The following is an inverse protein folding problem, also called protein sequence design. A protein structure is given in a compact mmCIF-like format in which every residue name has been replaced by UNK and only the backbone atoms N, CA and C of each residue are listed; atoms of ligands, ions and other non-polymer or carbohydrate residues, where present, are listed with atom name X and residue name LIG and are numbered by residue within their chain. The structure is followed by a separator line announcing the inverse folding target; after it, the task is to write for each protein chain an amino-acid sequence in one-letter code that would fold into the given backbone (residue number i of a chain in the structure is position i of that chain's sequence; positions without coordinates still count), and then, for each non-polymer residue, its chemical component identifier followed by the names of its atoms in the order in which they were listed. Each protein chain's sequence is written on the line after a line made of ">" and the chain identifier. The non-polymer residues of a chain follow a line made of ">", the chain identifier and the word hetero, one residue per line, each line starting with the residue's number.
data_IF_133468323971
#
_entry.id   IF_133468323971
#
_cell.length_a   1.000
_cell.length_b   1.000
_cell.length_c   1.000
_cell.angle_alpha   90.00
_cell.angle_beta   90.00
_cell.angle_gamma   90.00
#
_symmetry.space_group_name_H-M   'P 1'
#
loop_
_entity.id
_entity.type
_entity.pdbx_description
1 polymer ?
#
# COMPACT_ATOMS: atom_id res chain seq x y z
N UNK A 1 -10.54 9.94 -1.09
CA UNK A 1 -11.58 8.85 -0.57
C UNK A 1 -11.04 8.01 0.24
N UNK A 2 -11.71 7.38 1.22
CA UNK A 2 -11.14 5.92 1.84
C UNK A 2 -11.41 5.02 0.86
N UNK A 3 -10.24 4.42 1.14
CA UNK A 3 -9.85 2.83 0.59
C UNK A 3 -10.33 1.83 1.72
N UNK A 4 -10.78 1.02 1.55
CA UNK A 4 -10.89 -0.39 2.39
C UNK A 4 -9.92 -0.76 2.60
N UNK A 5 -9.85 -1.67 3.59
CA UNK A 5 -8.62 -1.88 4.26
C UNK A 5 -8.69 -3.92 4.31
N UNK A 6 -9.50 -4.15 4.15
CA UNK A 6 -10.10 -5.36 3.98
C UNK A 6 -11.28 -5.67 3.30
N UNK A 7 -11.23 -7.30 3.07
CA UNK A 7 -12.49 -7.64 2.48
C UNK A 7 -13.22 -9.01 3.40
N UNK A 8 -14.29 -9.21 2.97
CA UNK A 8 -14.87 -10.60 3.50
C UNK A 8 -14.86 -11.68 3.10
N UNK A 9 -14.08 -12.64 3.83
CA UNK A 9 -14.20 -13.80 3.35
C UNK A 9 -14.83 -15.17 4.14
N UNK A 10 -15.49 -16.66 3.03
CA UNK A 10 -16.05 -17.36 4.14
C UNK A 10 -14.83 -18.47 4.25
N UNK A 11 -14.19 -18.31 5.45
CA UNK A 11 -13.23 -19.32 5.89
C UNK A 11 -14.05 -20.99 5.71
N UNK A 12 -13.66 -21.44 6.19
CA UNK A 12 -14.17 -23.20 6.74
C UNK A 12 -12.87 -24.00 7.28
N UNK A 13 -13.03 -23.70 8.53
CA UNK A 13 -12.27 -23.93 9.91
C UNK A 13 -12.46 -25.82 10.13
N UNK A 14 -11.60 -26.35 10.23
CA UNK A 14 -11.45 -27.66 10.29
C UNK A 14 -10.91 -27.78 11.91
N UNK A 15 -11.84 -28.81 12.46
CA UNK A 15 -11.58 -29.47 13.71
C UNK A 15 -12.01 -30.78 13.41
N UNK A 16 -11.35 -31.97 14.86
CA UNK A 16 -11.45 -32.95 15.19
C UNK A 16 -13.22 -33.43 14.60
N UNK A 17 -13.80 -32.71 15.39
CA UNK A 17 -14.97 -32.86 15.90
C UNK A 17 -16.14 -32.12 14.50
N UNK A 18 -15.25 -31.56 13.17
CA UNK A 18 -15.74 -31.71 12.11
C UNK A 18 -15.30 -30.10 11.64
N UNK A 19 -16.05 -29.90 10.52
CA UNK A 19 -16.02 -28.74 9.72
C UNK A 19 -16.88 -27.58 9.76
N UNK A 20 -16.71 -26.61 9.94
CA UNK A 20 -18.13 -25.20 9.74
C UNK A 20 -17.51 -23.77 8.80
N UNK A 21 -18.40 -23.11 8.78
CA UNK A 21 -17.88 -22.21 8.24
C UNK A 21 -18.18 -20.81 8.28
N UNK A 22 -17.21 -19.47 8.59
CA UNK A 22 -17.17 -18.01 9.35
C UNK A 22 -16.50 -17.56 8.15
N UNK A 23 -17.22 -16.59 8.51
CA UNK A 23 -16.61 -14.90 7.76
C UNK A 23 -15.69 -13.89 8.49
N UNK A 24 -14.67 -14.30 7.63
CA UNK A 24 -13.28 -13.45 8.47
C UNK A 24 -13.17 -12.04 7.26
N UNK A 25 -12.21 -11.40 8.02
CA UNK A 25 -12.01 -9.98 7.41
C UNK A 25 -10.29 -10.55 6.86
N UNK A 26 -10.33 -10.08 5.29
CA UNK A 26 -8.76 -10.62 5.16
C UNK A 26 -8.36 -8.76 4.53
N UNK A 27 -7.11 -8.74 5.02
CA UNK A 27 -6.40 -7.62 4.50
C UNK A 27 -5.89 -7.43 2.94
N UNK A 28 -6.17 -5.93 2.55
CA UNK A 28 -5.98 -5.77 0.97
C UNK A 28 -4.95 -6.15 1.48
N UNK A 29 -4.05 -6.50 -0.15
CA UNK A 29 -2.67 -6.38 -0.61
C UNK A 29 -2.67 -6.40 -1.88
N UNK A 30 -1.91 -4.74 -2.63
CA UNK A 30 -2.20 -4.48 -3.77
C UNK A 30 -1.52 -3.94 -4.23
N UNK A 31 -0.66 -3.71 -5.27
CA UNK A 31 0.28 -3.25 -5.76
C UNK A 31 0.76 -1.73 -6.06
N UNK A 32 1.41 -1.09 -5.60
CA UNK A 32 1.52 0.20 -5.93
C UNK A 32 3.14 0.79 -6.18
N UNK A 33 3.26 1.39 -7.72
CA UNK A 33 4.50 1.96 -8.01
C UNK A 33 4.85 3.13 -7.56
N UNK A 34 5.86 3.54 -7.06
CA UNK A 34 6.76 4.75 -6.97
C UNK A 34 7.22 5.42 -7.72
N UNK A 35 7.34 6.17 -8.24
CA UNK A 35 7.96 7.49 -8.89
C UNK A 35 8.78 8.49 -8.28
N UNK A 36 9.72 9.02 -8.69
CA UNK A 36 10.45 9.96 -8.48
C UNK A 36 10.62 10.99 -9.60
N UNK A 37 9.95 12.88 -9.52
CA UNK A 37 10.21 13.25 -10.39
C UNK A 37 9.43 12.70 -11.69
N UNK A 38 8.47 11.87 -11.65
CA UNK A 38 7.88 10.60 -13.20
C UNK A 38 8.73 9.93 -13.41
N UNK A 39 10.14 9.18 -12.77
CA UNK A 39 10.96 8.68 -13.07
C UNK A 39 10.84 7.26 -11.72
N UNK A 40 9.32 6.26 -12.44
CA UNK A 40 9.90 4.72 -12.00
C UNK A 40 10.82 4.14 -11.26
N UNK A 41 10.76 4.33 -10.02
CA UNK A 41 12.02 3.87 -9.07
C UNK A 41 11.72 2.73 -8.62
N UNK A 42 10.61 1.95 -8.31
CA UNK A 42 9.73 0.71 -8.09
C UNK A 42 8.58 0.35 -7.72
N UNK A 43 8.35 -1.04 -6.98
CA UNK A 43 6.97 -0.96 -6.93
C UNK A 43 6.58 -1.56 -5.79
N UNK A 44 5.71 -2.29 -4.51
CA UNK A 44 5.82 -2.55 -3.76
C UNK A 44 3.62 -2.88 -3.42
N UNK A 45 3.90 -4.10 -2.64
CA UNK A 45 2.47 -4.66 -2.26
C UNK A 45 2.09 -4.14 -0.89
N UNK A 46 0.85 -3.17 -0.83
CA UNK A 46 0.64 -2.78 0.40
C UNK A 46 -0.77 -2.57 0.55
N UNK A 47 -0.92 -2.05 1.72
CA UNK A 47 -2.34 -1.67 2.49
C UNK A 47 -2.51 -0.51 1.33
N UNK A 48 -3.66 0.29 0.90
CA UNK A 48 -4.25 1.18 -0.21
C UNK A 48 -4.24 2.15 1.06
N UNK A 49 -3.50 2.30 2.25
CA UNK A 49 -3.55 3.48 3.62
C UNK A 49 -2.19 3.80 3.33
N UNK A 50 -2.37 5.72 4.08
CA UNK A 50 -1.22 6.17 4.52
C UNK A 50 -0.26 6.26 3.50
N UNK A 51 -0.47 6.06 1.92
CA UNK A 51 0.47 6.21 0.67
C UNK A 51 1.04 7.32 0.46
N UNK A 52 0.74 8.49 1.04
CA UNK A 52 1.92 9.81 1.04
C UNK A 52 2.93 9.67 1.82
N UNK A 53 2.86 9.38 3.15
CA UNK A 53 3.97 8.60 4.25
C UNK A 53 4.36 7.55 3.99
N UNK A 54 3.98 6.84 2.97
CA UNK A 54 4.56 5.64 2.51
C UNK A 54 5.48 5.63 1.05
N UNK A 55 5.22 6.56 0.52
CA UNK A 55 5.80 6.97 -0.86
C UNK A 55 6.89 8.23 -0.41
N UNK A 56 6.81 8.81 0.31
CA UNK A 56 8.37 9.42 0.81
C UNK A 56 9.15 8.68 1.85
N UNK A 57 8.59 7.93 2.56
CA UNK A 57 9.69 6.96 3.62
C UNK A 57 9.97 5.63 2.68
N UNK A 58 9.21 5.02 1.55
CA UNK A 58 9.75 4.85 0.45
C UNK A 58 11.44 5.03 0.20
N UNK A 59 10.80 6.13 -0.35
CA UNK A 59 12.28 7.05 -1.33
C UNK A 59 13.01 7.21 -0.24
N UNK A 60 13.15 7.64 0.80
CA UNK A 60 14.17 7.90 1.90
C UNK A 60 14.44 6.89 2.27
N UNK A 61 13.72 5.54 2.63
CA UNK A 61 14.78 4.08 3.16
C UNK A 61 15.76 3.74 1.99
N UNK A 62 15.37 3.89 0.82
CA UNK A 62 15.75 3.74 -0.41
C UNK A 62 17.65 4.88 -1.02
N UNK A 63 17.25 5.84 -0.31
CA UNK A 63 18.36 6.79 -0.25
C UNK A 63 18.02 7.75 -1.59
N UNK A 64 16.79 7.95 -1.90
CA UNK A 64 16.80 8.91 -2.65
C UNK A 64 16.02 10.53 -2.55
N UNK A 65 15.80 10.29 -1.12
CA UNK A 65 15.30 11.56 0.07
C UNK A 65 16.37 11.35 1.00
N UNK A 66 16.96 12.60 1.56
CA UNK A 66 17.40 12.66 2.85
C UNK A 66 16.96 13.69 3.96
N UNK A 67 16.24 14.65 3.06
CA UNK A 67 15.63 15.65 4.30
C UNK A 67 13.91 15.70 3.60
N UNK A 68 13.32 16.37 4.76
CA UNK A 68 12.67 17.11 4.47
C UNK A 68 11.81 17.50 3.57
N UNK A 69 13.13 18.76 3.60
CA UNK A 69 12.34 19.94 2.43
C UNK A 69 12.93 19.56 1.06
N UNK A 70 13.09 18.67 0.88
CA UNK A 70 13.37 18.43 -0.83
C UNK A 70 11.80 17.98 -1.46
N UNK A 71 11.02 17.18 -0.19
CA UNK A 71 9.55 16.84 -0.50
C UNK A 71 8.83 18.34 -1.22
N UNK A 72 8.43 18.71 -2.36
CA UNK A 72 7.61 19.47 -3.01
C UNK A 72 5.88 19.42 -3.12
N UNK A 73 5.95 17.76 -3.28
CA UNK A 73 4.54 17.04 -3.72
C UNK A 73 4.56 16.06 -3.37
N UNK A 74 3.47 15.35 -3.13
CA UNK A 74 3.05 13.59 -3.00
C UNK A 74 1.53 13.93 -3.60
N UNK A 75 1.56 13.21 -4.76
CA UNK A 75 0.24 12.70 -5.31
C UNK A 75 -0.50 11.27 -5.64
N UNK A 76 -0.70 10.58 -4.94
CA UNK A 76 -1.73 9.65 -5.01
C UNK A 76 -2.81 9.24 -6.09
N UNK A 77 -2.13 8.17 -6.75
CA UNK A 77 -3.12 8.06 -8.20
C UNK A 77 -4.20 6.53 -7.90
N UNK A 78 -5.11 7.08 -8.31
CA UNK A 78 -6.36 5.90 -7.87
C UNK A 78 -5.48 4.74 -8.85
N UNK A 79 -4.78 4.71 -9.96
CA UNK A 79 -4.54 3.71 -10.58
C UNK A 79 -3.20 2.78 -10.38
N UNK A 80 -2.91 2.80 -8.84
CA UNK A 80 -1.78 2.21 -8.06
C UNK A 80 -0.54 2.87 -8.08
N UNK A 81 -0.21 4.19 -8.81
CA UNK A 81 0.72 4.87 -8.48
C UNK A 81 1.01 6.19 -7.61
N UNK A 82 2.22 6.20 -6.89
CA UNK A 82 2.61 7.59 -5.73
C UNK A 82 3.71 8.27 -6.62
N UNK A 83 3.56 9.51 -6.93
CA UNK A 83 4.16 10.20 -7.34
C UNK A 83 5.06 11.41 -6.47
N UNK A 84 6.11 10.87 -6.27
CA UNK A 84 6.79 12.02 -5.49
C UNK A 84 7.67 13.05 -6.35
N UNK A 85 7.91 14.71 -6.08
CA UNK A 85 8.32 15.23 -6.45
C UNK A 85 9.11 16.14 -5.24
N UNK A 86 10.33 16.10 -5.29
CA UNK A 86 11.58 16.08 -4.89
C UNK A 86 13.22 16.60 -5.78
#
# INVERSE_FOLDING_TARGET
>A
MTTEASITKTTTVVTPDGSYQELEHVAIETPYTILLNEIEIGASMVLPMGLEEFGVGFLFGQGYIEHPEEVVEVLVCPDGRISVYA
#
